data_IF_147446998978
#
_entry.id   IF_147446998978
#
_cell.length_a   1.000
_cell.length_b   1.000
_cell.length_c   1.000
_cell.angle_alpha   90.00
_cell.angle_beta   90.00
_cell.angle_gamma   90.00
#
_symmetry.space_group_name_H-M   'P 1'
#
loop_
_entity.id
_entity.type
_entity.pdbx_description
1 polymer ?
#
# COMPACT_ATOMS: atom_id res chain seq x y z
N UNK A 1 -14.26 39.22 -11.06
CA UNK A 1 -12.94 39.17 -10.67
C UNK A 1 -12.60 38.06 -9.52
N UNK A 2 -12.48 37.28 -10.23
CA UNK A 2 -12.85 35.84 -8.83
C UNK A 2 -11.12 35.48 -8.66
N UNK A 3 -11.36 36.19 -7.43
CA UNK A 3 -9.79 35.66 -6.41
C UNK A 3 -9.66 34.32 -6.48
N UNK A 4 -8.18 33.57 -7.42
CA UNK A 4 -8.15 32.30 -6.41
C UNK A 4 -7.20 32.14 -5.40
N UNK A 5 -7.56 31.86 -4.27
CA UNK A 5 -6.81 31.41 -2.92
C UNK A 5 -5.72 30.19 -2.76
N UNK A 6 -4.60 30.24 -3.13
CA UNK A 6 -3.59 29.57 -3.50
C UNK A 6 -3.51 29.08 -1.64
N UNK A 7 -3.74 27.78 -1.32
CA UNK A 7 -3.70 26.99 0.30
C UNK A 7 -2.37 26.33 0.32
N UNK A 8 -1.44 26.76 -0.37
CA UNK A 8 -0.06 26.23 0.09
C UNK A 8 0.69 27.22 1.38
N UNK A 9 0.55 27.52 1.79
CA UNK A 9 1.04 28.48 2.74
C UNK A 9 1.15 28.16 4.31
N UNK A 10 0.26 27.61 4.56
CA UNK A 10 -0.06 27.02 6.42
C UNK A 10 1.09 25.42 6.57
N UNK A 11 1.88 25.80 6.80
CA UNK A 11 2.76 25.16 7.83
C UNK A 11 2.58 24.57 8.87
N UNK A 12 1.52 23.06 9.13
CA UNK A 12 1.42 22.58 10.50
C UNK A 12 2.56 22.66 11.27
N UNK A 13 2.91 23.75 12.49
CA UNK A 13 4.07 22.79 13.54
C UNK A 13 3.18 22.17 14.09
N UNK A 14 3.47 20.77 14.48
CA UNK A 14 3.00 19.97 15.81
C UNK A 14 3.85 20.31 16.58
N UNK A 15 3.75 20.26 18.18
CA UNK A 15 4.07 20.48 19.02
C UNK A 15 5.82 19.15 19.29
N UNK A 16 6.76 19.42 19.92
CA UNK A 16 7.85 18.51 19.48
C UNK A 16 7.87 17.24 20.61
N UNK A 17 6.79 17.33 21.26
CA UNK A 17 7.22 15.65 22.04
C UNK A 17 6.67 14.47 21.44
N UNK A 18 6.07 14.65 20.08
CA UNK A 18 5.70 13.02 19.62
C UNK A 18 6.98 13.10 18.62
N UNK A 19 8.21 13.56 18.43
CA UNK A 19 9.28 12.67 17.74
C UNK A 19 10.01 11.91 18.20
N UNK A 20 9.82 11.01 18.30
CA UNK A 20 10.28 9.65 17.95
C UNK A 20 9.83 8.42 16.81
N UNK A 21 10.26 8.33 15.97
CA UNK A 21 10.05 7.52 14.56
C UNK A 21 9.68 7.70 13.26
N UNK A 22 9.59 8.81 13.00
CA UNK A 22 9.00 9.01 11.54
C UNK A 22 8.73 10.53 10.98
N UNK A 23 10.51 10.70 10.23
CA UNK A 23 10.46 11.55 9.09
C UNK A 23 9.28 11.32 8.01
N UNK A 24 7.95 12.23 8.12
CA UNK A 24 6.98 11.99 6.87
C UNK A 24 7.51 13.43 6.46
N UNK A 25 8.41 12.58 5.56
CA UNK A 25 8.98 13.04 4.11
C UNK A 25 7.53 12.98 3.10
N UNK A 26 7.36 14.29 2.39
CA UNK A 26 6.24 14.73 2.07
C UNK A 26 5.80 13.68 1.06
N UNK A 27 5.56 12.52 0.66
CA UNK A 27 5.20 11.69 0.16
C UNK A 27 3.94 11.16 0.43
N UNK A 28 2.76 11.76 -0.26
CA UNK A 28 1.16 11.30 -0.07
C UNK A 28 1.61 9.79 -0.82
N UNK A 29 1.02 8.81 0.28
CA UNK A 29 1.18 7.06 -0.01
C UNK A 29 -0.33 6.92 -0.56
N UNK A 30 -0.01 6.30 -1.96
CA UNK A 30 -1.71 6.43 -2.30
C UNK A 30 -1.65 4.62 -1.43
N UNK A 31 -2.99 4.27 -0.75
CA UNK A 31 -3.90 3.32 0.07
C UNK A 31 -5.35 2.92 -0.59
N UNK A 32 -4.90 1.36 -0.88
CA UNK A 32 -6.17 0.92 -1.31
C UNK A 32 -5.98 -0.20 -0.74
N UNK A 33 -7.63 -0.67 -1.11
CA UNK A 33 -8.33 -1.56 -0.20
C UNK A 33 -8.46 -2.85 -1.29
N UNK A 34 -8.07 -3.95 -1.16
CA UNK A 34 -8.60 -4.98 -2.30
C UNK A 34 -9.05 -5.98 -1.82
N UNK A 35 -9.75 -6.94 -2.82
CA UNK A 35 -9.93 -8.21 -2.11
C UNK A 35 -9.75 -9.38 -3.02
N UNK A 36 -8.44 -10.03 -2.26
CA UNK A 36 -6.98 -11.04 -3.10
C UNK A 36 -8.24 -12.37 -3.22
N UNK A 37 -8.62 -12.03 -4.74
CA UNK A 37 -9.09 -13.95 -4.81
C UNK A 37 -8.21 -15.18 -5.92
N UNK A 38 -7.28 -14.50 -6.55
CA UNK A 38 -5.85 -14.92 -7.05
C UNK A 38 -4.78 -14.93 -6.22
N UNK A 39 -4.61 -15.48 -5.61
CA UNK A 39 -3.12 -14.95 -4.49
C UNK A 39 -1.82 -14.99 -5.59
N UNK A 40 -1.98 -16.09 -6.50
CA UNK A 40 -0.56 -16.09 -7.34
C UNK A 40 -0.65 -15.01 -8.18
N UNK A 41 -1.61 -15.08 -8.40
CA UNK A 41 -1.88 -13.67 -10.27
C UNK A 41 -1.01 -12.46 -8.99
N UNK A 42 -1.51 -12.16 -8.28
CA UNK A 42 -1.61 -11.32 -7.35
C UNK A 42 0.03 -11.00 -7.11
N UNK A 43 0.61 -12.34 -6.62
CA UNK A 43 2.00 -12.23 -5.94
C UNK A 43 3.07 -11.72 -7.36
N UNK A 44 2.38 -12.76 -8.20
CA UNK A 44 3.49 -12.46 -9.68
C UNK A 44 3.36 -11.02 -10.09
N UNK A 45 2.44 -10.33 -9.97
CA UNK A 45 2.27 -8.41 -10.23
C UNK A 45 3.25 -7.69 -9.25
N UNK A 46 3.01 -7.95 -7.84
CA UNK A 46 4.22 -7.89 -6.29
C UNK A 46 5.59 -8.07 -6.83
N UNK A 47 5.64 -9.59 -7.37
CA UNK A 47 7.15 -9.77 -7.69
C UNK A 47 7.89 -8.61 -8.76
N UNK A 48 6.88 -8.38 -9.62
CA UNK A 48 7.04 -7.24 -10.97
C UNK A 48 7.32 -5.78 -10.37
N UNK A 49 6.72 -5.25 -9.21
CA UNK A 49 6.98 -3.90 -8.78
C UNK A 49 8.17 -3.55 -8.88
N UNK A 50 8.62 -2.32 -8.71
CA UNK A 50 10.17 -1.81 -8.89
C UNK A 50 10.38 -1.05 -7.58
N UNK A 51 9.28 -1.01 -6.66
CA UNK A 51 9.41 0.25 -5.13
C UNK A 51 8.68 -0.98 -4.03
N UNK A 52 8.71 -0.92 -2.84
CA UNK A 52 7.56 -1.58 -2.09
C UNK A 52 6.38 -1.24 -1.96
N UNK A 53 5.94 -2.59 -2.02
CA UNK A 53 4.37 -2.78 -1.38
C UNK A 53 4.26 -3.05 -0.38
N UNK A 54 3.72 -2.13 0.69
CA UNK A 54 3.61 -2.46 1.57
C UNK A 54 2.20 -3.41 2.08
N UNK A 55 1.59 -4.27 2.81
CA UNK A 55 0.48 -4.83 3.45
C UNK A 55 0.25 -3.80 4.64
N UNK A 56 -1.07 -3.68 4.82
CA UNK A 56 -1.02 -2.81 6.54
C UNK A 56 -2.15 -3.71 7.10
N UNK A 57 -1.64 -4.05 7.90
CA UNK A 57 -2.30 -5.03 9.31
C UNK A 57 -2.82 -4.36 10.16
N UNK A 58 -3.88 -5.15 10.97
CA UNK A 58 -4.67 -4.27 11.90
C UNK A 58 -4.04 -3.53 12.66
N UNK A 59 -2.64 -4.43 13.19
CA UNK A 59 -1.68 -3.69 14.29
C UNK A 59 -0.64 -2.21 13.73
N UNK A 60 -1.79 -2.13 12.46
CA UNK A 60 -0.48 -0.48 11.99
C UNK A 60 0.68 -1.32 11.28
N UNK A 61 1.01 -2.34 11.07
CA UNK A 61 2.55 -2.01 10.50
C UNK A 61 2.50 -2.47 9.44
N UNK A 62 3.17 -2.00 8.55
CA UNK A 62 3.37 -2.51 6.89
C UNK A 62 4.64 -3.65 6.86
N UNK A 63 4.46 -4.75 6.36
CA UNK A 63 5.04 -5.21 5.84
C UNK A 63 4.96 -5.71 3.87
N UNK A 64 7.00 -5.20 3.65
CA UNK A 64 6.90 -5.33 2.05
C UNK A 64 6.28 -6.97 1.78
N UNK A 65 5.68 -6.73 0.59
CA UNK A 65 5.65 -7.97 0.00
C UNK A 65 6.36 -7.98 -0.86
N UNK A 66 6.82 -6.85 -2.01
CA UNK A 66 7.93 -7.23 -2.64
C UNK A 66 9.03 -7.89 -2.91
N UNK A 67 8.95 -9.13 -3.36
CA UNK A 67 10.47 -10.17 -3.30
C UNK A 67 10.38 -10.69 -1.99
N UNK A 68 9.61 -10.32 -1.12
CA UNK A 68 9.16 -10.50 0.39
C UNK A 68 8.34 -12.24 0.44
N UNK A 69 9.43 -13.06 0.28
CA UNK A 69 9.17 -14.47 0.12
C UNK A 69 8.46 -14.96 1.27
N UNK A 70 9.09 -14.48 2.82
CA UNK A 70 8.90 -14.85 3.97
C UNK A 70 7.50 -14.00 4.60
N UNK A 71 7.16 -12.67 3.76
CA UNK A 71 5.94 -12.18 3.97
C UNK A 71 5.00 -12.87 3.07
N UNK A 72 5.25 -13.53 2.01
CA UNK A 72 4.56 -13.69 0.83
C UNK A 72 4.17 -15.25 1.48
N UNK A 73 4.78 -15.67 2.46
CA UNK A 73 4.40 -16.99 2.76
C UNK A 73 3.06 -17.32 3.80
N UNK A 74 3.38 -15.94 4.42
CA UNK A 74 2.24 -15.43 5.90
C UNK A 74 0.99 -14.79 4.84
N UNK A 75 1.26 -14.24 3.96
CA UNK A 75 0.09 -14.37 3.32
C UNK A 75 -0.96 -15.11 2.69
N UNK A 76 -0.09 -16.23 1.84
CA UNK A 76 -0.40 -17.14 1.81
C UNK A 76 -1.05 -18.58 2.50
N UNK A 77 -0.87 -18.44 3.74
CA UNK A 77 -0.96 -19.16 4.97
C UNK A 77 -2.44 -18.30 5.34
N UNK A 78 -3.05 -17.14 5.34
CA UNK A 78 -3.82 -16.49 6.03
C UNK A 78 -4.60 -16.59 4.62
N UNK A 79 -3.85 -16.32 3.39
CA UNK A 79 -5.57 -16.53 2.51
C UNK A 79 -6.21 -18.11 2.04
N UNK A 80 -5.28 -19.17 2.48
CA UNK A 80 -5.92 -20.53 2.65
C UNK A 80 -6.77 -20.68 4.35
N UNK A 81 -6.43 -20.13 4.87
CA UNK A 81 -7.22 -19.71 6.14
C UNK A 81 -8.60 -19.27 5.93
N UNK A 82 -8.55 -18.43 5.00
CA UNK A 82 -10.01 -17.29 4.81
C UNK A 82 -10.47 -18.17 3.58
N UNK A 83 -10.57 -19.34 3.10
CA UNK A 83 -11.03 -20.42 2.10
C UNK A 83 -10.60 -19.79 0.59
N UNK A 84 -9.79 -19.10 0.47
CA UNK A 84 -9.49 -18.78 -0.96
C UNK A 84 -9.64 -16.96 -0.94
N UNK A 85 -9.97 -16.51 -0.23
CA UNK A 85 -10.33 -14.85 -0.03
C UNK A 85 -9.08 -13.94 0.81
N UNK A 86 -8.66 -12.91 0.10
CA UNK A 86 -7.98 -12.39 1.52
C UNK A 86 -8.16 -10.49 1.21
N UNK A 87 -9.04 -9.73 2.43
CA UNK A 87 -8.99 -8.78 2.22
C UNK A 87 -7.73 -7.89 3.14
N UNK A 88 -6.80 -6.90 1.99
CA UNK A 88 -5.70 -6.36 1.89
C UNK A 88 -5.60 -4.87 1.88
N UNK A 89 -5.04 -4.19 3.23
CA UNK A 89 -4.94 -2.85 2.79
C UNK A 89 -3.31 -2.58 2.15
N UNK A 90 -3.41 -2.11 1.48
CA UNK A 90 -1.75 -1.84 0.57
C UNK A 90 -1.58 -0.50 0.27
N UNK A 91 -0.32 -0.34 1.27
CA UNK A 91 0.32 1.16 0.17
C UNK A 91 1.49 1.11 -1.07
N UNK A 92 1.95 2.00 -1.68
CA UNK A 92 2.90 1.90 -2.28
C UNK A 92 3.74 3.23 -2.58
N UNK A 93 5.19 2.71 -2.60
CA UNK A 93 6.05 3.29 -2.56
C UNK A 93 5.95 4.51 -4.09
N UNK A 94 5.66 3.57 -4.90
CA UNK A 94 5.46 4.06 -5.95
C UNK A 94 4.16 4.23 -6.84
N UNK A 95 3.56 4.92 -7.48
CA UNK A 95 3.02 5.32 -8.31
C UNK A 95 2.44 4.41 -9.80
N UNK A 96 3.29 3.93 -10.35
CA UNK A 96 3.34 2.96 -11.57
C UNK A 96 3.46 1.74 -10.55
N UNK A 97 3.33 1.37 -9.52
CA UNK A 97 3.20 0.19 -9.03
C UNK A 97 1.84 -0.17 -8.93
N UNK A 98 1.66 0.89 -8.28
CA UNK A 98 -0.17 0.92 -8.17
C UNK A 98 -0.89 0.72 -9.47
N UNK A 99 -0.86 1.29 -10.24
CA UNK A 99 -1.69 1.03 -11.41
C UNK A 99 -1.66 -0.27 -12.16
N UNK A 100 -0.09 -0.67 -11.79
CA UNK A 100 0.19 -2.29 -12.04
C UNK A 100 -0.64 -3.28 -11.98
N UNK A 101 -1.08 -2.85 -9.85
CA UNK A 101 -2.01 -3.99 -9.47
C UNK A 101 -3.32 -3.73 -9.96
N UNK A 102 -3.76 -2.07 -9.80
CA UNK A 102 -5.06 -2.22 -10.02
C UNK A 102 -5.46 -2.42 -11.48
N UNK A 103 -4.77 -2.34 -12.39
CA UNK A 103 -4.88 -2.61 -13.70
C UNK A 103 -5.15 -3.99 -13.77
N UNK A 104 -4.03 -4.89 -13.24
CA UNK A 104 -4.36 -6.24 -13.18
C UNK A 104 -5.96 -6.83 -12.58
N UNK A 105 -6.63 -6.39 -11.25
CA UNK A 105 -7.93 -6.29 -10.80
C UNK A 105 -8.80 -6.42 -11.92
N UNK A 106 -8.39 -5.24 -12.57
CA UNK A 106 -9.27 -4.47 -13.19
C UNK A 106 -9.68 -5.58 -14.68
N UNK A 107 -8.80 -5.93 -15.06
CA UNK A 107 -8.07 -7.05 -16.52
C UNK A 107 -8.76 -8.54 -16.19
N UNK A 108 -8.87 -8.73 -14.84
CA UNK A 108 -9.28 -10.28 -14.48
C UNK A 108 -10.70 -10.19 -13.85
N UNK A 109 -11.68 -9.30 -14.28
CA UNK A 109 -13.22 -9.06 -14.52
C UNK A 109 -13.92 -9.29 -15.77
#
# INVERSE_FOLDING_TARGET
MIHYNDSRKKGWRLPPTVMKGAAYSGRCWIVIKLNILNMNGFLQIVNQCSGAVNAIFPDGKRRDLNKSYAAQKVLWDQFRENQGSLALKLDFQKPEDYISIVYYYISEI
#
